data_IF_891420609782
#
_entry.id   IF_891420609782
#
_cell.length_a   1.000
_cell.length_b   1.000
_cell.length_c   1.000
_cell.angle_alpha   90.00
_cell.angle_beta   90.00
_cell.angle_gamma   90.00
#
_symmetry.space_group_name_H-M   'P 1'
#
loop_
_entity.id
_entity.type
_entity.pdbx_description
1 polymer ?
#
# COMPACT_ATOMS: atom_id res chain seq x y z
N UNK A 1 4.92 55.37 -53.13
CA UNK A 1 5.76 55.06 -51.44
C UNK A 1 5.19 53.74 -51.05
N UNK A 2 5.24 52.43 -51.05
CA UNK A 2 4.64 51.69 -50.09
C UNK A 2 5.28 51.53 -49.24
N UNK A 3 4.81 51.27 -47.92
CA UNK A 3 5.33 50.87 -46.44
C UNK A 3 4.78 49.38 -46.67
N UNK A 4 5.69 48.83 -46.28
CA UNK A 4 5.34 47.50 -46.33
C UNK A 4 5.97 47.26 -44.73
N UNK A 5 5.21 46.88 -44.11
CA UNK A 5 4.64 46.36 -42.68
C UNK A 5 5.42 45.09 -42.20
N UNK A 6 6.31 45.41 -41.49
CA UNK A 6 7.11 43.61 -41.17
C UNK A 6 6.73 43.69 -40.49
N UNK A 7 5.79 42.03 -39.97
CA UNK A 7 5.12 41.26 -38.95
C UNK A 7 6.25 40.77 -38.66
N UNK A 8 6.44 41.03 -37.61
CA UNK A 8 7.70 40.18 -36.11
C UNK A 8 6.58 39.21 -35.50
N UNK A 9 6.64 37.82 -36.51
CA UNK A 9 6.25 36.65 -35.27
C UNK A 9 7.87 36.45 -34.50
N UNK A 10 6.63 36.73 -33.05
CA UNK A 10 7.41 36.38 -31.55
C UNK A 10 7.13 34.70 -31.73
N UNK A 11 8.03 34.08 -31.90
CA UNK A 11 7.93 32.78 -31.30
C UNK A 11 8.69 31.90 -30.27
N UNK A 12 7.44 32.20 -29.15
CA UNK A 12 7.54 32.10 -27.67
C UNK A 12 7.39 30.29 -27.90
N UNK A 13 8.51 30.18 -27.83
CA UNK A 13 9.02 28.25 -27.94
C UNK A 13 8.45 28.12 -25.91
N UNK A 14 7.52 27.53 -25.90
CA UNK A 14 7.37 27.06 -24.89
C UNK A 14 8.36 25.76 -24.70
N UNK A 15 9.51 26.13 -23.81
CA UNK A 15 10.08 24.52 -23.28
C UNK A 15 9.25 23.66 -22.12
N UNK A 16 8.95 22.67 -23.40
CA UNK A 16 8.20 21.73 -22.27
C UNK A 16 9.21 21.11 -21.35
N UNK A 17 9.69 21.44 -19.45
CA UNK A 17 10.09 20.77 -19.12
C UNK A 17 9.42 19.35 -18.81
N UNK A 18 9.91 18.02 -20.11
CA UNK A 18 9.63 17.08 -19.43
C UNK A 18 9.81 16.58 -18.01
N UNK A 19 8.90 16.64 -17.11
CA UNK A 19 9.26 16.06 -15.76
C UNK A 19 9.86 15.06 -16.05
N UNK A 20 10.88 14.22 -15.69
CA UNK A 20 11.60 12.87 -15.18
C UNK A 20 10.81 12.56 -14.43
N UNK A 21 9.36 11.46 -14.92
CA UNK A 21 8.79 10.56 -14.14
C UNK A 21 9.80 9.59 -13.14
N UNK A 22 9.37 9.41 -11.99
CA UNK A 22 10.48 8.32 -11.39
C UNK A 22 10.24 7.20 -11.66
N UNK A 23 11.10 6.32 -12.40
CA UNK A 23 11.26 4.89 -12.62
C UNK A 23 10.17 4.02 -11.90
N UNK A 24 10.23 4.10 -10.83
CA UNK A 24 9.98 3.47 -9.70
C UNK A 24 9.12 4.14 -8.85
N UNK A 25 8.18 4.53 -9.03
CA UNK A 25 7.04 5.20 -7.60
C UNK A 25 7.57 4.53 -6.37
N UNK A 26 7.33 5.49 -5.27
CA UNK A 26 7.87 5.41 -3.92
C UNK A 26 6.22 4.81 -4.07
N UNK A 27 6.36 3.25 -2.41
CA UNK A 27 4.98 2.64 -2.20
C UNK A 27 4.70 3.05 -1.20
N UNK A 28 3.79 3.46 -0.39
CA UNK A 28 3.36 3.30 0.42
C UNK A 28 1.98 2.96 1.10
N UNK A 29 1.98 2.47 2.44
CA UNK A 29 0.84 1.65 2.41
C UNK A 29 -0.32 2.55 2.89
N UNK A 30 -1.58 2.36 2.25
CA UNK A 30 -2.91 2.98 2.54
C UNK A 30 -2.90 3.61 3.85
N UNK A 31 -3.53 4.72 4.73
CA UNK A 31 -3.50 5.10 6.16
C UNK A 31 -2.24 5.32 6.67
N UNK A 32 -1.03 4.96 6.17
CA UNK A 32 0.28 5.15 6.15
C UNK A 32 0.60 6.67 7.11
N UNK A 33 1.15 6.92 7.90
CA UNK A 33 1.44 8.37 8.60
C UNK A 33 2.71 8.53 8.56
N UNK A 34 3.16 9.31 8.33
CA UNK A 34 4.73 9.96 8.67
C UNK A 34 5.73 9.42 7.91
N UNK A 35 5.58 9.26 6.12
CA UNK A 35 6.09 8.96 5.14
C UNK A 35 7.33 10.03 5.40
N UNK A 36 8.60 9.72 5.51
CA UNK A 36 10.05 10.65 5.09
C UNK A 36 10.25 10.72 3.92
N UNK A 37 10.64 12.25 3.38
CA UNK A 37 11.13 12.31 2.32
C UNK A 37 12.44 12.85 2.41
N UNK A 38 13.41 12.70 1.79
CA UNK A 38 14.42 14.02 1.81
C UNK A 38 15.35 13.93 0.26
N UNK A 39 15.87 15.10 0.57
CA UNK A 39 17.57 15.32 -0.47
C UNK A 39 18.58 15.10 0.07
N UNK A 40 19.54 15.33 -0.66
CA UNK A 40 20.81 15.70 0.17
C UNK A 40 20.70 17.45 0.05
N UNK A 41 21.82 17.26 1.37
CA UNK A 41 21.70 18.36 2.41
C UNK A 41 22.68 19.30 1.54
N UNK A 42 22.53 20.59 1.13
CA UNK A 42 23.49 21.38 1.18
C UNK A 42 23.78 22.32 1.75
N UNK A 43 25.10 23.04 2.45
CA UNK A 43 24.77 24.23 3.05
C UNK A 43 24.43 25.40 2.33
N UNK A 44 23.65 26.17 3.42
CA UNK A 44 23.03 27.34 3.05
C UNK A 44 21.78 27.61 1.72
N UNK A 45 20.89 26.40 1.37
CA UNK A 45 20.02 25.86 0.71
C UNK A 45 18.79 25.65 1.89
N UNK A 46 17.74 26.83 0.95
CA UNK A 46 16.52 26.51 1.54
C UNK A 46 15.68 25.67 0.15
N UNK A 47 14.79 24.38 0.98
CA UNK A 47 14.49 23.41 0.48
C UNK A 47 12.69 23.97 -0.02
N UNK A 48 11.96 24.11 -0.68
CA UNK A 48 10.63 23.63 -1.00
C UNK A 48 9.89 23.18 -1.34
N UNK A 49 8.88 22.25 -0.11
CA UNK A 49 8.64 21.02 -0.99
C UNK A 49 7.60 21.28 -1.32
N UNK A 50 6.48 20.81 -2.00
CA UNK A 50 5.22 20.91 -2.30
C UNK A 50 4.56 19.02 -2.85
N UNK A 51 3.69 18.67 -2.43
CA UNK A 51 2.68 18.01 -2.02
C UNK A 51 1.34 17.73 -2.70
N UNK A 52 1.48 17.22 -3.74
CA UNK A 52 -0.21 16.78 -4.30
C UNK A 52 -1.65 15.95 -3.19
N UNK A 53 -2.57 16.64 -3.28
CA UNK A 53 -3.45 16.47 -2.59
C UNK A 53 -3.71 15.03 -2.59
N UNK A 54 -4.03 14.80 -1.89
CA UNK A 54 -4.35 14.96 -0.40
C UNK A 54 -3.44 14.34 0.62
N UNK A 55 -2.16 14.20 0.42
CA UNK A 55 -0.64 14.17 1.03
C UNK A 55 -0.31 15.92 1.60
N UNK A 56 -0.43 15.60 2.66
CA UNK A 56 -0.24 16.57 3.82
C UNK A 56 1.31 16.94 4.47
N UNK A 57 1.61 17.68 4.02
CA UNK A 57 3.10 18.14 5.13
C UNK A 57 3.25 18.40 6.35
N UNK A 58 3.55 17.31 7.21
CA UNK A 58 3.22 17.63 8.61
C UNK A 58 4.60 18.15 9.78
N UNK A 59 5.30 18.06 8.74
CA UNK A 59 6.81 18.51 9.53
C UNK A 59 7.99 18.94 8.39
N UNK A 60 9.09 19.37 8.02
CA UNK A 60 10.06 19.91 7.88
C UNK A 60 10.61 20.86 6.57
N UNK A 61 9.42 21.55 6.23
CA UNK A 61 8.90 22.45 5.19
C UNK A 61 10.15 23.37 5.31
N UNK A 62 10.98 23.99 4.16
CA UNK A 62 11.86 24.58 4.48
C UNK A 62 13.30 24.14 4.41
N UNK A 63 13.56 22.85 4.72
CA UNK A 63 14.63 21.56 5.09
C UNK A 63 14.94 20.63 4.17
N UNK A 64 16.24 20.08 4.12
CA UNK A 64 16.46 18.51 3.09
C UNK A 64 15.21 17.41 3.80
N UNK A 65 14.18 17.29 4.35
CA UNK A 65 13.46 16.28 4.54
C UNK A 65 12.00 17.34 5.40
N UNK A 66 11.32 16.16 4.69
CA UNK A 66 9.78 16.50 5.20
C UNK A 66 9.37 14.84 5.63
N UNK A 67 8.14 15.42 6.73
CA UNK A 67 7.33 14.69 7.05
C UNK A 67 5.82 14.70 6.33
N UNK A 68 5.38 13.48 5.89
CA UNK A 68 4.24 13.64 4.66
C UNK A 68 2.95 12.42 5.74
N UNK A 69 2.14 12.83 5.64
CA UNK A 69 0.94 12.02 6.08
C UNK A 69 -0.06 11.97 4.82
N UNK A 70 -0.22 10.63 4.18
CA UNK A 70 -0.92 9.88 3.49
C UNK A 70 -2.46 9.29 4.07
N UNK A 71 -2.63 9.20 4.81
CA UNK A 71 -3.83 8.93 5.62
C UNK A 71 -5.08 8.56 4.87
N UNK A 72 -5.17 10.21 4.53
CA UNK A 72 -6.76 10.62 3.55
C UNK A 72 -6.47 10.68 2.09
N UNK A 73 -5.28 9.51 1.33
CA UNK A 73 -5.07 9.32 0.26
C UNK A 73 -5.56 7.91 0.04
N UNK A 74 -6.69 7.78 -1.23
CA UNK A 74 -6.93 6.62 -1.79
C UNK A 74 -5.83 5.72 -2.81
N UNK A 75 -6.12 4.71 -2.57
CA UNK A 75 -5.26 3.75 -3.17
C UNK A 75 -5.42 4.09 -4.45
N UNK A 76 -3.99 3.84 -4.93
CA UNK A 76 -3.34 4.25 -6.92
C UNK A 76 -2.31 5.10 -6.69
N UNK A 77 -1.59 5.43 -7.85
CA UNK A 77 -0.72 6.27 -8.48
C UNK A 77 -1.07 7.13 -8.43
N UNK A 78 -0.46 8.36 -7.94
CA UNK A 78 -0.23 9.78 -7.60
C UNK A 78 0.92 10.23 -8.59
N UNK A 79 0.60 10.66 -9.41
CA UNK A 79 1.67 11.24 -10.41
C UNK A 79 2.31 12.78 -9.96
N UNK A 80 3.91 12.78 -9.92
CA UNK A 80 4.36 14.03 -9.51
C UNK A 80 3.95 14.23 -8.31
N UNK A 81 3.49 13.34 -7.10
CA UNK A 81 3.44 13.48 -5.62
C UNK A 81 4.03 14.29 -4.71
N UNK A 82 4.99 14.12 -5.24
CA UNK A 82 6.32 14.64 -4.00
C UNK A 82 7.12 15.58 -4.78
N UNK A 83 7.38 16.61 -4.63
CA UNK A 83 8.16 17.58 -5.50
C UNK A 83 8.82 18.68 -4.42
N UNK A 84 10.29 18.81 -5.54
CA UNK A 84 11.16 19.78 -3.86
C UNK A 84 12.10 20.34 -5.27
N UNK A 85 12.22 21.45 -5.21
CA UNK A 85 12.92 22.83 -5.57
C UNK A 85 13.92 23.48 -4.29
N UNK A 86 15.00 24.07 -4.69
CA UNK A 86 15.71 24.35 -3.51
C UNK A 86 16.87 25.54 -4.28
N UNK A 87 16.48 26.97 -3.11
CA UNK A 87 16.98 28.26 -3.88
C UNK A 87 18.57 28.55 -2.69
N UNK A 88 19.41 28.87 -3.27
CA UNK A 88 20.64 29.12 -2.94
C UNK A 88 20.74 30.24 -2.11
N UNK A 89 21.64 30.87 -1.49
CA UNK A 89 21.80 32.09 -0.73
C UNK A 89 22.01 33.31 -1.63
N UNK A 90 22.16 33.09 -3.39
CA UNK A 90 22.22 34.15 -3.83
C UNK A 90 20.96 34.10 -4.87
N UNK A 91 19.84 33.04 -4.40
CA UNK A 91 18.76 33.61 -4.69
C UNK A 91 18.24 32.77 -6.08
N UNK A 92 19.21 31.74 -6.48
CA UNK A 92 19.01 30.78 -7.32
C UNK A 92 18.40 29.39 -7.48
N UNK A 93 17.44 29.48 -8.04
CA UNK A 93 16.43 28.19 -7.86
C UNK A 93 17.09 27.09 -8.65
N UNK A 94 16.55 25.63 -8.43
CA UNK A 94 17.23 24.63 -8.90
C UNK A 94 15.85 24.13 -10.08
N UNK A 95 16.31 23.37 -10.80
CA UNK A 95 15.53 22.35 -11.50
C UNK A 95 14.80 21.49 -9.83
N UNK A 96 13.84 21.18 -10.62
CA UNK A 96 12.26 20.30 -9.18
C UNK A 96 13.03 18.66 -9.31
N UNK A 97 12.69 18.81 -8.58
CA UNK A 97 13.01 16.79 -8.43
C UNK A 97 11.60 16.65 -8.04
N UNK A 98 10.90 15.48 -8.77
CA UNK A 98 9.35 15.14 -8.99
C UNK A 98 9.77 13.35 -8.35
N UNK A 99 8.93 13.23 -7.62
CA UNK A 99 8.74 12.10 -7.36
C UNK A 99 6.94 11.46 -7.50
N UNK A 100 7.05 10.09 -7.82
CA UNK A 100 5.69 9.64 -8.34
C UNK A 100 5.38 8.89 -6.66
N UNK A 101 4.41 8.88 -6.42
CA UNK A 101 3.53 7.91 -5.06
C UNK A 101 2.67 6.80 -5.16
N UNK A 102 2.75 5.74 -5.41
CA UNK A 102 1.41 4.52 -5.71
C UNK A 102 1.10 4.41 -4.33
N UNK A 103 0.23 4.54 -3.48
CA UNK A 103 -0.60 4.03 -1.30
C UNK A 103 -0.97 2.64 -2.63
N UNK A 104 -0.47 1.80 -1.58
CA UNK A 104 -0.96 0.18 -2.11
C UNK A 104 -1.68 -0.27 -0.86
N UNK A 105 -3.01 -0.18 -1.15
CA UNK A 105 -3.82 -1.21 -0.55
C UNK A 105 -4.68 -2.27 -1.30
N UNK A 106 -4.87 -3.83 -0.36
CA UNK A 106 -5.26 -5.04 -0.81
C UNK A 106 -6.00 -5.66 0.34
N UNK A 107 -7.09 -5.99 0.01
CA UNK A 107 -7.76 -6.49 1.14
C UNK A 107 -8.17 -8.07 1.00
N UNK A 108 -6.75 -8.68 1.45
CA UNK A 108 -7.37 -10.55 1.16
C UNK A 108 -8.76 -11.02 1.67
N UNK A 109 -8.71 -12.04 0.69
CA UNK A 109 -10.09 -12.82 1.03
C UNK A 109 -9.47 -13.97 1.25
N UNK A 110 -10.27 -14.90 2.15
CA UNK A 110 -9.86 -16.47 2.10
C UNK A 110 -11.48 -16.80 1.91
N UNK A 111 -11.14 -18.30 0.86
CA UNK A 111 -12.31 -19.05 0.34
C UNK A 111 -12.61 -19.68 1.94
N UNK A 112 -14.18 -19.55 1.59
CA UNK A 112 -15.46 -19.94 3.03
C UNK A 112 -14.66 -21.83 3.02
N UNK A 113 -14.90 -21.76 4.33
CA UNK A 113 -14.37 -22.88 4.68
C UNK A 113 -15.61 -23.70 5.54
N UNK A 114 -15.89 -25.39 5.62
CA UNK A 114 -16.42 -25.67 6.63
C UNK A 114 -17.97 -25.72 6.23
N UNK A 115 -18.75 -26.37 6.83
CA UNK A 115 -18.68 -26.35 8.48
C UNK A 115 -18.03 -28.11 8.21
N UNK A 116 -17.31 -28.55 9.26
CA UNK A 116 -16.55 -29.58 9.60
C UNK A 116 -16.59 -30.51 10.82
N UNK A 117 -16.85 -31.68 10.78
CA UNK A 117 -16.65 -32.87 11.79
C UNK A 117 -15.12 -33.08 12.35
N UNK A 118 -14.87 -33.32 13.34
CA UNK A 118 -13.33 -33.40 14.03
C UNK A 118 -12.58 -34.45 13.19
N UNK A 119 -13.91 -35.42 12.39
CA UNK A 119 -12.84 -36.82 12.07
C UNK A 119 -12.80 -36.25 10.48
N UNK A 120 -13.24 -34.94 9.76
CA UNK A 120 -12.78 -35.01 8.57
C UNK A 120 -11.68 -34.71 8.44
N UNK A 121 -10.63 -34.96 6.85
CA UNK A 121 -9.32 -34.86 6.33
C UNK A 121 -8.58 -33.62 6.34
N UNK A 122 -7.74 -33.13 6.83
CA UNK A 122 -7.15 -31.66 6.47
C UNK A 122 -7.78 -30.80 5.10
N UNK A 123 -7.93 -30.10 4.98
CA UNK A 123 -8.60 -29.28 3.80
C UNK A 123 -6.85 -28.24 3.35
N UNK A 124 -6.80 -27.76 2.20
CA UNK A 124 -5.56 -26.64 1.58
C UNK A 124 -6.69 -25.36 1.99
N UNK A 125 -5.93 -24.72 2.66
CA UNK A 125 -6.19 -23.30 2.63
C UNK A 125 -5.93 -22.28 1.46
N UNK A 126 -7.15 -21.68 1.18
CA UNK A 126 -6.92 -20.81 -0.24
C UNK A 126 -7.30 -19.34 0.24
N UNK A 127 -6.59 -18.10 -0.13
CA UNK A 127 -6.51 -16.94 -0.11
C UNK A 127 -6.05 -16.21 -1.64
N UNK A 128 -6.82 -15.03 -1.90
CA UNK A 128 -6.16 -14.44 -2.71
C UNK A 128 -6.18 -12.48 -1.90
N UNK A 129 -5.23 -12.30 -2.48
CA UNK A 129 -4.02 -12.55 -3.19
C UNK A 129 -3.22 -13.84 -2.50
N UNK A 130 -2.31 -14.94 -3.12
CA UNK A 130 -1.56 -15.75 -2.49
C UNK A 130 0.04 -15.52 -1.94
N UNK A 131 0.73 -16.09 -1.56
CA UNK A 131 1.73 -15.89 -0.99
C UNK A 131 1.27 -15.25 0.27
N UNK A 132 0.76 -15.10 1.09
CA UNK A 132 0.88 -14.72 2.43
C UNK A 132 1.05 -16.06 3.39
N UNK A 133 0.35 -16.24 4.90
CA UNK A 133 0.70 -17.37 5.65
C UNK A 133 -0.60 -17.36 6.18
N UNK A 134 -1.17 -18.64 6.46
CA UNK A 134 -2.20 -18.80 7.47
C UNK A 134 -1.49 -19.36 8.89
N UNK A 135 -2.59 -18.71 9.91
CA UNK A 135 -2.41 -19.04 11.12
C UNK A 135 -3.79 -19.31 11.86
N UNK A 136 -3.84 -19.97 13.27
CA UNK A 136 -4.79 -20.45 13.95
C UNK A 136 -4.73 -21.68 14.63
N UNK A 137 -5.66 -22.02 15.20
CA UNK A 137 -5.78 -23.34 15.93
C UNK A 137 -6.45 -24.46 15.20
N UNK A 138 -5.57 -25.65 14.60
CA UNK A 138 -6.13 -26.45 13.34
C UNK A 138 -5.08 -26.47 12.25
N UNK A 139 -4.65 -24.92 12.17
CA UNK A 139 -3.57 -24.51 10.47
C UNK A 139 -2.40 -25.52 10.95
N UNK A 140 -2.35 -26.25 9.98
CA UNK A 140 -0.98 -27.44 9.71
C UNK A 140 -0.41 -26.82 8.36
N UNK A 141 0.96 -26.56 8.32
CA UNK A 141 1.25 -26.44 6.66
C UNK A 141 0.48 -25.85 5.84
N UNK A 142 -0.49 -24.89 6.07
CA UNK A 142 -1.08 -24.37 4.91
C UNK A 142 -2.36 -24.99 4.98
N UNK A 143 -2.75 -26.18 5.75
CA UNK A 143 -3.77 -26.82 5.40
C UNK A 143 -4.85 -26.41 7.17
N UNK A 144 -6.16 -26.79 6.90
CA UNK A 144 -7.00 -26.61 8.39
C UNK A 144 -7.15 -28.05 8.42
N UNK A 145 -6.97 -28.93 9.26
CA UNK A 145 -6.95 -29.85 9.77
C UNK A 145 -8.20 -30.06 11.10
N UNK A 146 -9.46 -30.31 11.30
CA UNK A 146 -10.54 -29.96 11.90
C UNK A 146 -10.30 -31.06 13.15
N UNK A 147 -9.56 -32.45 13.04
CA UNK A 147 -9.14 -33.27 14.12
C UNK A 147 -7.72 -32.47 14.65
N UNK A 148 -7.13 -31.40 14.52
CA UNK A 148 -5.87 -31.02 15.18
C UNK A 148 -6.85 -29.63 16.07
N UNK A 149 -7.72 -28.86 15.01
CA UNK A 149 -8.63 -28.37 16.13
C UNK A 149 -9.14 -28.65 17.17
N UNK A 150 -10.16 -29.45 17.06
CA UNK A 150 -11.21 -29.99 18.12
C UNK A 150 -13.07 -29.63 17.83
N UNK A 151 -13.66 -29.73 18.47
CA UNK A 151 -14.66 -29.54 18.09
C UNK A 151 -14.80 -27.88 18.43
N UNK A 152 -15.37 -26.88 18.51
CA UNK A 152 -15.80 -25.64 18.53
C UNK A 152 -15.44 -24.86 17.39
N UNK A 153 -15.67 -23.36 17.56
CA UNK A 153 -15.45 -22.15 16.74
C UNK A 153 -14.08 -22.12 16.43
N UNK A 154 -13.60 -21.63 15.32
CA UNK A 154 -11.58 -21.41 15.08
C UNK A 154 -11.59 -20.40 14.72
N UNK A 155 -10.83 -19.18 14.47
CA UNK A 155 -10.43 -18.03 13.77
C UNK A 155 -9.44 -18.66 13.06
N UNK A 156 -9.38 -18.23 11.97
CA UNK A 156 -8.28 -18.54 10.56
C UNK A 156 -8.10 -17.24 10.43
N UNK A 157 -6.53 -16.93 10.52
CA UNK A 157 -5.81 -15.49 10.31
C UNK A 157 -5.06 -15.37 8.94
N UNK A 158 -5.14 -14.65 7.61
CA UNK A 158 -4.50 -14.83 6.85
C UNK A 158 -3.49 -13.62 6.66
N UNK A 159 -2.58 -13.80 6.87
CA UNK A 159 -1.37 -12.56 6.52
C UNK A 159 -0.70 -12.23 5.81
N UNK A 160 -0.69 -11.12 4.45
CA UNK A 160 -0.49 -10.95 2.97
C UNK A 160 0.73 -9.79 3.24
N UNK A 161 1.83 -10.07 3.10
CA UNK A 161 2.91 -8.92 2.63
C UNK A 161 3.25 -8.85 1.75
N UNK A 162 3.32 -7.42 1.27
CA UNK A 162 3.98 -7.24 -0.15
C UNK A 162 4.58 -5.74 -0.49
N UNK A 163 4.83 -5.17 -0.72
CA UNK A 163 5.68 -4.01 -0.92
C UNK A 163 5.81 -3.22 0.48
N UNK A 164 6.35 -4.26 1.49
CA UNK A 164 6.79 -3.72 2.81
C UNK A 164 5.17 -3.36 3.47
N UNK A 165 4.04 -3.53 2.82
CA UNK A 165 2.47 -3.28 3.40
C UNK A 165 2.21 -4.59 3.73
N UNK A 166 1.50 -4.83 4.85
CA UNK A 166 0.76 -5.77 5.75
C UNK A 166 -0.76 -5.85 5.48
N UNK A 167 -1.39 -6.72 5.05
CA UNK A 167 -2.93 -6.84 5.10
C UNK A 167 -3.26 -7.90 5.86
N UNK A 168 -4.18 -7.92 6.31
CA UNK A 168 -4.86 -9.30 6.89
C UNK A 168 -6.30 -9.25 7.22
N UNK A 169 -6.50 -11.09 6.81
CA UNK A 169 -8.27 -11.33 6.81
C UNK A 169 -8.54 -12.53 7.69
N UNK A 170 -9.67 -12.54 8.12
CA UNK A 170 -10.19 -14.15 9.28
C UNK A 170 -11.29 -14.15 8.97
N UNK A 171 -11.44 -15.43 8.32
CA UNK A 171 -12.69 -15.93 8.77
C UNK A 171 -12.85 -16.89 9.94
N UNK A 172 -13.79 -17.30 10.78
CA UNK A 172 -14.64 -18.35 11.56
C UNK A 172 -15.11 -19.54 11.07
N UNK A 173 -14.13 -20.53 11.47
CA UNK A 173 -14.80 -21.99 10.97
C UNK A 173 -15.45 -22.90 12.14
N UNK A 174 -16.48 -23.68 12.07
CA UNK A 174 -16.96 -24.33 13.14
C UNK A 174 -16.96 -25.92 12.53
N UNK A 175 -16.15 -26.74 14.06
CA UNK A 175 -15.74 -28.09 13.71
C UNK A 175 -16.78 -28.40 14.76
N UNK A 176 -17.73 -29.95 14.42
CA UNK A 176 -18.49 -30.42 15.29
C UNK A 176 -17.87 -31.70 16.15
N UNK A 177 -18.42 -31.99 17.13
CA UNK A 177 -18.02 -33.20 17.73
C UNK A 177 -19.11 -34.87 17.01
N UNK A 178 -18.32 -35.93 16.22
CA UNK A 178 -19.33 -36.68 15.68
C UNK A 178 -20.03 -37.22 17.23
N UNK A 179 -21.72 -37.60 16.36
CA UNK A 179 -22.30 -38.22 16.93
C UNK A 179 -22.01 -39.63 17.34
N UNK A 180 -22.47 -40.04 18.79
CA UNK A 180 -22.18 -41.50 19.17
C UNK A 180 -23.08 -41.66 19.46
N UNK A 181 -23.50 -43.23 18.72
CA UNK A 181 -24.73 -43.80 18.83
C UNK A 181 -24.85 -44.27 19.87
N UNK A 182 -25.86 -44.85 21.01
CA UNK A 182 -25.90 -46.09 21.98
C UNK A 182 -26.38 -47.21 21.48
N UNK A 183 -25.37 -48.65 22.00
CA UNK A 183 -26.15 -49.83 21.46
C UNK A 183 -27.65 -49.74 21.19
N UNK A 184 -27.42 -50.93 20.35
CA UNK A 184 -29.44 -51.08 19.96
C UNK A 184 -29.86 -52.09 20.79
N UNK A 185 -30.52 -51.91 21.79
CA UNK A 185 -31.29 -53.05 22.98
C UNK A 185 -32.45 -53.61 22.56
N UNK A 186 -32.15 -54.67 22.31
CA UNK A 186 -33.50 -55.46 22.29
C UNK A 186 -34.61 -55.68 23.20
N UNK A 187 -35.78 -55.29 23.77
CA UNK A 187 -36.48 -55.79 24.53
C UNK A 187 -36.94 -57.04 24.60
#
# INVERSE_FOLDING_TARGET
>A
MKKTLSLLFFLITFLSYSQLTTVNPDTVCYQTTGSIYQVSNAPGYVYNWTILAPGIITAGQGTNQITVDWSAANPGLIVGAVTVDATNASGCLSAPSVLDVFIYDVTPTINALGPFCETDPCVPLVANPSGGVFSGIGVVGGDFCPNVAGAGGHTITYTYTNGGCTFVSTINVGVSTQPVLSPIQHN
#
